data_IF_128950523144
#
_entry.id   IF_128950523144
#
_cell.length_a   1.000
_cell.length_b   1.000
_cell.length_c   1.000
_cell.angle_alpha   90.00
_cell.angle_beta   90.00
_cell.angle_gamma   90.00
#
_symmetry.space_group_name_H-M   'P 1'
#
loop_
_entity.id
_entity.type
_entity.pdbx_description
1 polymer ?
#
# COMPACT_ATOMS: atom_id res chain seq x y z
N UNK A 1 -32.37 -21.78 -11.89
CA UNK A 1 -32.32 -21.59 -12.90
C UNK A 1 -31.30 -20.24 -13.04
N UNK A 2 -30.75 -20.12 -11.35
CA UNK A 2 -29.43 -19.14 -11.31
C UNK A 2 -28.66 -19.26 -11.64
N UNK A 3 -28.58 -21.03 -11.35
CA UNK A 3 -27.05 -21.47 -11.44
C UNK A 3 -26.36 -21.77 -13.02
N UNK A 4 -26.97 -21.72 -13.93
CA UNK A 4 -26.74 -21.79 -15.45
C UNK A 4 -26.41 -21.15 -16.29
N UNK A 5 -26.11 -19.82 -15.58
CA UNK A 5 -25.70 -18.23 -15.98
C UNK A 5 -24.42 -17.88 -16.08
N UNK A 6 -23.86 -18.95 -15.24
CA UNK A 6 -22.30 -18.45 -14.23
C UNK A 6 -21.25 -19.32 -15.10
N UNK A 7 -21.13 -19.93 -16.07
CA UNK A 7 -20.24 -21.16 -16.45
C UNK A 7 -19.79 -20.37 -17.63
N UNK A 8 -18.29 -20.20 -17.58
CA UNK A 8 -17.46 -19.89 -18.81
C UNK A 8 -17.41 -18.13 -19.20
N UNK A 9 -18.18 -17.29 -19.03
CA UNK A 9 -17.99 -16.04 -19.89
C UNK A 9 -17.54 -15.33 -19.20
N UNK A 10 -18.00 -15.71 -17.68
CA UNK A 10 -17.79 -14.69 -16.32
C UNK A 10 -16.42 -14.46 -16.03
N UNK A 11 -15.30 -16.04 -16.47
CA UNK A 11 -13.63 -15.59 -15.92
C UNK A 11 -12.84 -14.47 -16.84
N UNK A 12 -13.12 -14.22 -17.82
CA UNK A 12 -13.03 -13.67 -18.51
C UNK A 12 -13.37 -12.37 -18.06
N UNK A 13 -14.45 -12.03 -17.97
CA UNK A 13 -15.27 -10.46 -17.13
C UNK A 13 -14.37 -10.09 -16.07
N UNK A 14 -14.48 -10.95 -15.05
CA UNK A 14 -14.03 -10.66 -13.57
C UNK A 14 -12.49 -9.93 -13.90
N UNK A 15 -12.19 -10.64 -14.78
CA UNK A 15 -10.50 -10.46 -14.68
C UNK A 15 -10.36 -9.38 -15.57
N UNK A 16 -11.52 -8.68 -16.75
CA UNK A 16 -10.79 -7.82 -17.50
C UNK A 16 -11.48 -6.56 -16.64
N UNK A 17 -12.04 -6.80 -15.59
CA UNK A 17 -13.03 -5.81 -14.75
C UNK A 17 -11.99 -5.61 -13.25
N UNK A 18 -11.00 -6.26 -12.98
CA UNK A 18 -10.41 -5.84 -12.24
C UNK A 18 -8.33 -5.00 -12.74
N UNK A 19 -8.29 -5.65 -14.02
CA UNK A 19 -7.07 -5.05 -14.72
C UNK A 19 -7.98 -3.41 -15.23
N UNK A 20 -9.00 -3.55 -15.47
CA UNK A 20 -9.76 -2.37 -15.83
C UNK A 20 -9.49 -1.31 -14.70
N UNK A 21 -9.72 -1.87 -13.21
CA UNK A 21 -9.53 -1.08 -12.68
C UNK A 21 -8.39 -0.86 -11.83
N UNK A 22 -7.60 -1.58 -12.04
CA UNK A 22 -6.35 -0.93 -11.81
C UNK A 22 -5.04 -0.56 -12.77
N UNK A 23 -5.58 -0.60 -14.00
CA UNK A 23 -5.25 0.64 -14.85
C UNK A 23 -5.58 1.68 -14.63
N UNK A 24 -7.07 2.18 -14.41
CA UNK A 24 -7.29 3.66 -14.33
C UNK A 24 -7.53 3.92 -13.57
N UNK A 25 -6.52 3.13 -11.83
CA UNK A 25 -6.27 3.79 -10.81
C UNK A 25 -4.70 4.02 -11.08
N UNK A 26 -4.25 3.30 -11.82
CA UNK A 26 -2.63 3.52 -12.48
C UNK A 26 -2.57 4.73 -13.14
N UNK A 27 -3.50 4.81 -14.18
CA UNK A 27 -2.88 6.13 -15.02
C UNK A 27 -3.57 7.46 -14.05
N UNK A 28 -4.36 7.19 -13.02
CA UNK A 28 -4.71 8.52 -12.18
C UNK A 28 -2.81 8.83 -11.40
N UNK A 29 -2.30 8.15 -10.95
CA UNK A 29 -1.17 8.06 -10.34
C UNK A 29 -0.29 9.40 -10.90
N UNK A 30 -0.07 10.65 -10.35
CA UNK A 30 1.14 11.46 -10.89
C UNK A 30 2.56 11.05 -11.36
N UNK A 31 3.03 11.36 -12.29
CA UNK A 31 4.24 10.72 -12.49
C UNK A 31 5.63 11.27 -11.49
N UNK A 32 6.39 10.62 -10.67
CA UNK A 32 7.34 10.64 -9.98
C UNK A 32 8.61 11.42 -10.48
N UNK A 33 9.34 12.08 -10.75
CA UNK A 33 11.16 12.31 -11.47
C UNK A 33 11.85 12.03 -10.49
N UNK A 34 12.77 11.13 -10.21
CA UNK A 34 13.97 10.99 -9.69
C UNK A 34 14.90 10.93 -10.32
N UNK A 35 16.35 12.32 -10.24
CA UNK A 35 17.35 12.52 -10.69
C UNK A 35 18.54 11.63 -9.43
N UNK A 36 19.48 10.32 -10.17
CA UNK A 36 20.45 9.95 -9.67
C UNK A 36 21.69 10.65 -10.18
N UNK A 37 22.49 10.97 -9.13
CA UNK A 37 23.92 11.39 -9.64
C UNK A 37 24.67 11.20 -8.86
N UNK A 38 26.19 10.82 -9.11
CA UNK A 38 26.95 10.25 -8.37
C UNK A 38 28.40 9.79 -9.46
N UNK A 39 29.88 9.61 -9.23
CA UNK A 39 30.48 9.03 -9.71
C UNK A 39 30.24 7.73 -10.31
N UNK A 40 30.69 7.21 -11.09
CA UNK A 40 30.62 6.08 -12.59
C UNK A 40 31.01 4.86 -11.26
N UNK A 41 30.07 3.69 -11.41
CA UNK A 41 30.37 2.64 -10.33
C UNK A 41 30.09 3.19 -8.98
N UNK A 42 29.85 3.79 -8.69
CA UNK A 42 29.10 4.37 -6.84
C UNK A 42 27.88 3.70 -6.71
N UNK A 43 27.45 2.62 -7.49
CA UNK A 43 26.17 1.93 -7.47
C UNK A 43 24.99 2.67 -7.74
N UNK A 44 24.40 3.41 -8.62
CA UNK A 44 23.70 4.38 -8.63
C UNK A 44 22.77 3.39 -8.99
N UNK A 45 22.83 2.78 -10.05
CA UNK A 45 21.73 1.44 -10.79
C UNK A 45 20.91 0.48 -9.46
N UNK A 46 22.51 0.08 -9.13
CA UNK A 46 21.83 -1.07 -7.70
C UNK A 46 21.01 -0.52 -6.77
N UNK A 47 21.08 0.76 -6.74
CA UNK A 47 20.36 1.46 -5.25
C UNK A 47 18.85 1.63 -6.18
N UNK A 48 18.49 1.84 -6.92
CA UNK A 48 17.49 2.40 -7.47
C UNK A 48 16.77 0.94 -7.72
N UNK A 49 17.33 -0.37 -8.33
CA UNK A 49 16.70 -1.43 -8.54
C UNK A 49 16.31 -2.09 -6.84
N UNK A 50 17.19 -1.86 -5.96
CA UNK A 50 16.99 -2.30 -4.47
C UNK A 50 15.96 -1.51 -3.47
N UNK A 51 15.62 -0.47 -4.72
CA UNK A 51 14.27 0.56 -3.92
C UNK A 51 13.54 0.35 -4.42
N UNK A 52 13.28 0.20 -6.15
CA UNK A 52 12.25 0.12 -6.61
C UNK A 52 12.24 -0.81 -7.85
N UNK A 53 10.90 -1.81 -8.15
CA UNK A 53 10.77 -2.87 -8.70
C UNK A 53 10.84 -2.51 -10.22
N UNK A 54 11.96 -2.27 -10.80
CA UNK A 54 12.17 -1.53 -12.02
C UNK A 54 13.12 -2.58 -12.74
N UNK A 55 12.48 -3.28 -14.02
CA UNK A 55 14.01 -4.01 -14.94
C UNK A 55 14.51 -2.85 -15.44
N UNK A 56 16.16 -3.48 -15.69
CA UNK A 56 17.05 -2.57 -16.07
C UNK A 56 16.42 -2.60 -17.83
N UNK A 57 15.91 -0.70 -18.12
CA UNK A 57 15.26 -0.68 -19.28
C UNK A 57 13.70 -0.19 -19.57
N UNK A 58 13.11 -0.67 -18.32
CA UNK A 58 11.82 -0.49 -18.63
C UNK A 58 11.34 0.77 -17.99
N UNK A 59 10.41 1.33 -18.79
CA UNK A 59 9.72 2.99 -18.43
C UNK A 59 8.49 2.41 -17.83
N UNK A 60 8.43 3.18 -17.13
CA UNK A 60 6.79 2.93 -16.16
C UNK A 60 6.28 4.27 -16.58
N UNK A 61 5.22 4.99 -17.49
CA UNK A 61 5.18 6.41 -17.37
C UNK A 61 5.03 7.06 -16.59
N UNK A 62 4.82 6.61 -14.82
CA UNK A 62 4.20 7.18 -13.46
C UNK A 62 5.90 7.91 -12.75
N UNK A 63 6.69 7.10 -13.19
CA UNK A 63 8.33 7.01 -12.68
C UNK A 63 9.21 7.26 -13.57
N UNK A 64 9.93 8.00 -13.60
CA UNK A 64 11.30 8.36 -14.49
C UNK A 64 12.34 8.84 -13.55
N UNK A 65 13.28 8.10 -13.69
CA UNK A 65 14.21 7.56 -13.13
C UNK A 65 15.83 8.30 -14.11
N UNK A 66 16.55 9.22 -13.97
CA UNK A 66 17.24 9.25 -14.54
C UNK A 66 19.07 9.27 -14.17
N UNK A 67 19.76 8.43 -14.51
CA UNK A 67 21.08 8.27 -13.71
C UNK A 67 22.14 9.53 -14.51
N UNK A 68 23.00 9.99 -13.66
CA UNK A 68 23.85 10.94 -14.30
C UNK A 68 24.82 10.82 -13.62
N UNK A 69 25.99 10.75 -14.55
CA UNK A 69 27.84 11.25 -13.75
C UNK A 69 28.04 12.61 -13.68
N UNK A 70 29.30 12.62 -12.48
CA UNK A 70 29.27 14.08 -11.92
C UNK A 70 30.10 14.94 -13.14
N UNK A 71 30.43 13.71 -14.60
CA UNK A 71 31.54 14.60 -15.69
C UNK A 71 30.42 15.11 -16.95
N UNK A 72 28.89 14.75 -16.85
CA UNK A 72 27.91 14.80 -17.88
C UNK A 72 27.62 16.21 -17.26
N UNK A 73 27.06 16.79 -18.47
CA UNK A 73 25.86 17.98 -18.25
C UNK A 73 25.17 17.74 -17.29
N UNK A 74 24.76 18.46 -16.77
CA UNK A 74 23.51 18.44 -15.69
C UNK A 74 22.13 18.99 -16.17
N UNK A 75 21.43 17.98 -16.21
CA UNK A 75 20.32 18.46 -16.88
C UNK A 75 19.24 19.37 -16.37
N UNK A 76 18.29 19.92 -16.81
CA UNK A 76 17.47 21.18 -16.24
C UNK A 76 16.53 20.94 -14.83
N UNK A 77 17.20 21.46 -14.35
CA UNK A 77 16.41 20.40 -12.80
C UNK A 77 15.22 21.21 -12.29
N UNK A 78 14.59 22.00 -13.26
CA UNK A 78 12.96 21.88 -12.79
C UNK A 78 12.27 21.24 -12.88
N UNK A 79 12.53 19.84 -13.68
CA UNK A 79 11.62 18.92 -14.26
C UNK A 79 11.85 17.71 -12.94
N UNK A 80 12.68 17.58 -11.86
CA UNK A 80 12.29 16.79 -10.75
C UNK A 80 11.86 16.96 -9.73
N UNK A 81 11.14 15.55 -9.01
CA UNK A 81 10.98 15.95 -7.85
C UNK A 81 11.77 15.76 -6.26
N UNK A 82 13.01 14.88 -6.64
CA UNK A 82 13.90 14.84 -5.63
C UNK A 82 15.35 14.48 -6.23
N UNK A 83 16.56 14.34 -5.83
CA UNK A 83 18.17 14.16 -6.29
C UNK A 83 18.17 13.33 -5.16
N UNK A 84 19.06 12.21 -5.59
CA UNK A 84 19.83 11.42 -4.92
C UNK A 84 21.31 11.52 -5.62
N UNK A 85 22.02 11.98 -4.44
CA UNK A 85 23.07 12.26 -4.35
C UNK A 85 24.11 11.26 -4.19
N UNK A 86 24.85 10.03 -5.02
CA UNK A 86 25.68 8.74 -4.63
C UNK A 86 27.19 8.92 -4.28
N UNK A 87 27.57 9.10 -3.35
CA UNK A 87 28.83 8.54 -2.56
C UNK A 87 29.45 7.93 -2.07
N UNK A 88 30.40 7.18 -2.54
CA UNK A 88 31.14 6.13 -2.39
C UNK A 88 31.45 6.22 -0.78
N UNK A 89 30.98 4.97 0.50
CA UNK A 89 31.41 5.59 1.92
C UNK A 89 31.81 5.16 2.04
N UNK A 90 32.88 4.41 1.29
CA UNK A 90 34.66 3.86 1.66
C UNK A 90 35.06 5.05 1.11
N UNK A 91 34.71 5.87 0.59
CA UNK A 91 35.85 6.82 -0.32
C UNK A 91 36.13 7.53 1.20
N UNK A 92 37.51 8.25 1.37
CA UNK A 92 38.34 9.18 2.34
C UNK A 92 38.16 10.87 1.56
N UNK A 93 37.46 10.78 0.08
CA UNK A 93 37.32 12.15 -0.10
C UNK A 93 36.41 12.81 -1.13
N UNK A 94 36.08 13.71 -0.39
CA UNK A 94 34.97 14.92 -0.97
C UNK A 94 35.57 15.70 -2.00
N UNK A 95 35.46 15.80 -3.25
CA UNK A 95 36.42 16.47 -3.82
C UNK A 95 35.46 18.11 -4.63
N UNK A 96 36.50 19.10 -4.37
CA UNK A 96 35.63 20.19 -4.68
C UNK A 96 34.90 20.15 -5.66
N UNK A 97 34.82 19.89 -6.90
CA UNK A 97 33.66 19.67 -7.73
C UNK A 97 32.25 18.92 -7.24
N UNK A 98 32.50 18.11 -6.55
CA UNK A 98 31.74 17.16 -6.04
C UNK A 98 31.06 17.82 -4.93
N UNK A 99 31.88 18.62 -4.26
CA UNK A 99 31.06 19.52 -3.52
C UNK A 99 29.80 20.68 -3.96
N UNK A 100 30.94 21.12 -5.30
CA UNK A 100 30.03 22.70 -5.92
C UNK A 100 28.64 22.01 -6.73
N UNK A 101 29.08 20.55 -7.45
CA UNK A 101 27.76 20.24 -7.68
C UNK A 101 26.88 19.73 -7.01
N UNK A 102 27.34 18.77 -5.74
CA UNK A 102 25.66 19.02 -4.23
C UNK A 102 25.31 19.92 -3.76
N UNK A 103 25.95 20.88 -3.83
CA UNK A 103 25.56 21.80 -3.80
C UNK A 103 24.62 23.45 -4.23
N UNK A 104 25.18 23.01 -5.91
CA UNK A 104 24.18 23.32 -6.94
C UNK A 104 22.70 22.64 -6.53
N UNK A 105 22.84 21.44 -6.73
CA UNK A 105 21.51 20.63 -6.43
C UNK A 105 21.00 20.70 -5.15
N UNK A 106 21.08 21.04 -4.16
CA UNK A 106 20.48 20.78 -2.73
C UNK A 106 20.19 22.46 -3.15
N UNK A 107 20.20 23.36 -3.55
CA UNK A 107 19.86 24.49 -3.78
C UNK A 107 18.77 24.44 -4.31
N UNK A 108 18.56 23.48 -5.14
CA UNK A 108 17.34 23.52 -6.79
C UNK A 108 16.36 22.83 -6.68
N UNK A 109 16.67 21.70 -6.07
CA UNK A 109 16.18 20.36 -5.59
C UNK A 109 16.26 19.77 -4.17
N UNK A 110 14.78 19.22 -3.69
CA UNK A 110 15.57 18.02 -2.67
C UNK A 110 16.15 17.21 -2.66
N UNK A 111 17.39 17.10 -2.07
CA UNK A 111 18.55 16.28 -1.92
C UNK A 111 18.70 15.33 -0.81
N UNK A 112 19.02 14.45 -1.02
CA UNK A 112 19.55 13.41 -0.34
C UNK A 112 21.04 12.69 -0.35
N UNK A 113 21.48 12.59 0.53
CA UNK A 113 22.95 12.34 0.26
C UNK A 113 23.09 10.54 0.68
N UNK A 114 22.72 9.88 -0.46
CA UNK A 114 23.36 8.03 -0.07
C UNK A 114 25.12 7.70 -0.24
N UNK A 115 25.25 7.34 0.90
CA UNK A 115 26.66 6.85 1.09
C UNK A 115 26.33 5.50 0.41
N UNK A 116 27.20 5.52 -0.76
CA UNK A 116 26.99 3.39 -1.01
C UNK A 116 27.86 3.21 -0.53
N UNK A 117 27.66 1.19 -0.76
CA UNK A 117 29.10 0.70 -0.77
C UNK A 117 29.30 0.75 0.27
N UNK A 118 28.63 1.61 1.54
CA UNK A 118 29.22 1.72 3.18
C UNK A 118 29.22 0.42 4.19
N UNK A 119 30.57 0.31 3.97
CA UNK A 119 31.33 -1.10 4.91
C UNK A 119 31.94 -0.43 6.04
N UNK A 120 31.63 -1.16 7.05
CA UNK A 120 32.77 -0.70 8.60
C UNK A 120 32.80 1.06 8.80
N UNK A 121 33.66 1.30 10.16
CA UNK A 121 33.99 2.38 10.55
C UNK A 121 34.41 3.35 9.58
N UNK A 122 34.60 3.06 8.43
CA UNK A 122 35.00 4.34 7.20
C UNK A 122 33.96 5.16 7.33
N UNK A 123 32.74 4.31 6.82
CA UNK A 123 31.61 4.93 6.12
C UNK A 123 30.99 5.79 7.23
N UNK A 124 31.24 5.58 8.37
CA UNK A 124 30.12 5.78 9.38
C UNK A 124 31.06 7.54 9.92
N UNK A 125 32.59 7.33 9.63
CA UNK A 125 33.36 8.61 10.10
C UNK A 125 33.35 9.10 9.04
N UNK A 126 33.20 9.33 7.36
CA UNK A 126 32.67 9.37 5.94
C UNK A 126 31.20 10.93 6.28
N UNK A 127 30.13 9.95 7.21
CA UNK A 127 29.07 10.50 7.49
C UNK A 127 29.21 11.51 8.31
N UNK A 128 29.91 11.22 9.41
CA UNK A 128 30.11 12.21 10.22
C UNK A 128 30.93 13.48 9.85
N UNK A 129 31.67 13.44 8.49
CA UNK A 129 32.42 14.76 8.29
C UNK A 129 31.49 15.46 7.72
N UNK A 130 30.78 14.87 6.46
CA UNK A 130 29.52 15.32 5.63
C UNK A 130 28.47 15.44 6.82
N UNK A 131 28.04 15.59 7.67
CA UNK A 131 27.12 16.42 8.90
C UNK A 131 27.86 17.68 9.15
N UNK A 132 29.02 17.35 9.67
CA UNK A 132 29.85 18.84 10.34
C UNK A 132 29.69 19.74 9.15
N UNK A 133 29.88 19.58 7.62
CA UNK A 133 29.54 20.33 6.64
C UNK A 133 28.36 21.12 6.80
N UNK A 134 27.67 20.79 7.24
CA UNK A 134 26.32 21.37 7.74
C UNK A 134 25.36 21.75 6.22
N UNK A 135 25.79 20.56 5.47
CA UNK A 135 25.37 21.19 3.97
C UNK A 135 23.27 20.79 3.83
N UNK A 136 23.00 21.91 2.97
CA UNK A 136 21.11 22.10 2.42
C UNK A 136 20.56 20.84 2.25
N UNK A 137 20.92 19.33 2.63
CA UNK A 137 20.35 18.04 2.25
C UNK A 137 19.51 17.64 3.35
N UNK A 138 18.57 17.39 2.83
CA UNK A 138 17.08 16.52 3.15
C UNK A 138 17.54 15.27 4.29
N UNK A 139 19.01 14.47 4.22
CA UNK A 139 19.44 13.59 4.70
C UNK A 139 21.21 12.99 4.39
N UNK A 140 21.77 12.27 5.55
CA UNK A 140 22.73 11.59 4.46
C UNK A 140 22.84 10.60 5.22
N UNK A 141 22.19 9.20 4.48
CA UNK A 141 22.19 7.85 4.88
C UNK A 141 23.23 6.73 4.50
N UNK A 142 23.90 6.03 4.90
CA UNK A 142 24.43 4.67 5.01
C UNK A 142 23.77 4.20 4.17
N UNK A 143 24.17 3.44 2.98
CA UNK A 143 23.66 2.25 2.70
C UNK A 143 23.62 1.65 1.55
N UNK A 144 23.72 0.06 2.02
CA UNK A 144 24.03 -1.13 1.62
C UNK A 144 22.79 -1.86 0.70
N UNK A 145 22.77 -1.42 -0.57
CA UNK A 145 21.75 -1.76 -1.43
C UNK A 145 21.25 -3.25 -1.94
N UNK A 146 22.30 -4.08 -2.03
CA UNK A 146 22.78 -5.71 -1.81
C UNK A 146 23.37 -6.50 -1.12
N UNK A 147 22.98 -7.54 -0.42
CA UNK A 147 23.54 -8.37 0.70
C UNK A 147 24.82 -8.43 -0.25
N UNK A 148 26.39 -8.07 0.55
CA UNK A 148 27.52 -8.62 0.80
C UNK A 148 28.27 -9.20 0.71
N UNK A 149 28.65 -10.15 -0.11
CA UNK A 149 29.78 -11.11 0.82
C UNK A 149 30.59 -10.92 1.62
N UNK A 150 30.71 -11.40 2.52
CA UNK A 150 32.19 -11.58 3.60
C UNK A 150 32.80 -12.70 3.98
N UNK A 151 32.51 -14.16 3.82
CA UNK A 151 33.26 -15.31 3.40
C UNK A 151 31.73 -15.88 2.30
N UNK A 152 32.37 -16.89 2.24
CA UNK A 152 31.68 -18.01 1.54
C UNK A 152 29.99 -18.68 1.71
N UNK A 153 29.60 -18.11 2.98
CA UNK A 153 28.29 -18.55 3.70
C UNK A 153 27.37 -17.40 4.59
N UNK A 154 28.63 -15.89 5.14
CA UNK A 154 28.32 -14.93 5.36
C UNK A 154 28.38 -13.76 4.22
N UNK A 155 27.27 -13.10 4.73
CA UNK A 155 26.93 -12.05 3.80
C UNK A 155 26.26 -10.80 5.02
N UNK A 156 26.40 -9.74 4.92
CA UNK A 156 26.51 -8.46 5.18
C UNK A 156 24.93 -8.06 4.71
N UNK A 157 23.84 -8.31 5.51
CA UNK A 157 22.58 -7.51 4.65
C UNK A 157 22.70 -6.31 4.19
N UNK A 158 21.59 -5.98 3.39
CA UNK A 158 21.24 -4.88 2.95
C UNK A 158 20.79 -4.07 4.20
N UNK A 159 21.19 -2.93 3.96
CA UNK A 159 20.46 -1.45 5.08
C UNK A 159 20.42 0.06 4.80
N UNK A 160 19.75 0.26 5.41
CA UNK A 160 20.27 2.60 4.63
C UNK A 160 18.42 2.37 3.89
N UNK A 161 17.98 1.37 3.19
CA UNK A 161 16.96 1.42 1.88
C UNK A 161 15.87 1.86 3.00
N UNK A 162 15.05 1.59 4.33
CA UNK A 162 13.64 1.97 4.25
C UNK A 162 13.91 3.36 4.34
N UNK A 163 15.04 4.21 5.33
CA UNK A 163 15.58 5.55 5.75
C UNK A 163 15.52 5.75 4.73
N UNK A 164 16.12 5.80 3.67
CA UNK A 164 16.23 6.30 2.41
C UNK A 164 14.90 6.63 2.08
N UNK A 165 14.09 5.73 1.78
CA UNK A 165 12.82 5.67 1.26
C UNK A 165 11.54 6.59 2.01
N UNK A 166 11.74 6.71 3.37
CA UNK A 166 11.57 7.52 4.19
C UNK A 166 12.02 9.02 3.95
N UNK A 167 12.88 9.47 3.56
CA UNK A 167 13.71 10.51 3.44
C UNK A 167 13.19 11.02 2.04
N UNK A 168 12.72 9.92 0.75
CA UNK A 168 12.44 10.22 -0.06
C UNK A 168 10.84 10.88 -0.09
N UNK A 169 9.75 9.75 0.80
CA UNK A 169 8.78 10.22 0.88
C UNK A 169 8.51 11.91 1.32
N UNK A 170 9.41 12.01 2.26
CA UNK A 170 9.41 13.36 2.89
C UNK A 170 9.11 14.44 1.89
N UNK A 171 10.32 14.38 0.56
CA UNK A 171 10.60 15.20 -0.28
C UNK A 171 9.56 15.35 -1.10
N UNK A 172 8.55 14.27 -1.28
CA UNK A 172 7.25 14.13 -2.11
C UNK A 172 5.90 14.95 -1.78
N UNK A 173 5.58 15.40 -2.66
CA UNK A 173 4.39 16.56 -2.55
C UNK A 173 3.38 15.43 -2.23
N UNK A 174 2.08 15.39 -1.17
CA UNK A 174 1.13 14.91 -0.89
C UNK A 174 0.44 14.08 -2.20
N UNK A 175 0.38 14.32 -3.33
CA UNK A 175 0.10 13.97 -4.33
C UNK A 175 0.94 13.37 -4.64
N UNK A 176 2.03 12.94 -4.36
CA UNK A 176 3.19 11.62 -4.94
C UNK A 176 3.73 10.69 -4.10
N UNK A 177 2.83 11.13 -3.29
CA UNK A 177 3.57 9.99 -2.00
C UNK A 177 2.71 8.18 -2.33
N UNK A 178 1.67 8.47 -2.84
CA UNK A 178 1.21 7.29 -3.58
C UNK A 178 1.65 6.99 -4.66
N UNK A 179 2.29 7.42 -5.55
CA UNK A 179 2.83 7.29 -6.41
C UNK A 179 4.02 6.34 -6.31
N UNK A 180 4.95 6.92 -5.17
CA UNK A 180 6.34 6.73 -5.05
C UNK A 180 6.36 4.97 -3.67
N UNK A 181 5.03 5.21 -2.79
CA UNK A 181 4.60 4.11 -2.08
C UNK A 181 4.05 3.00 -3.23
N UNK A 182 4.06 3.20 -4.30
CA UNK A 182 3.00 1.91 -5.15
C UNK A 182 4.56 1.72 -6.03
N UNK A 183 5.70 2.27 -5.99
CA UNK A 183 6.37 1.76 -6.91
C UNK A 183 7.74 1.23 -6.06
N UNK A 184 8.09 1.61 -5.00
CA UNK A 184 8.98 1.04 -4.13
C UNK A 184 8.59 -0.41 -3.32
N UNK A 185 9.94 -1.31 -3.44
CA UNK A 185 9.70 -2.70 -3.07
C UNK A 185 9.99 -3.10 -1.41
N UNK A 186 10.39 -2.08 -0.48
CA UNK A 186 11.15 -2.27 0.35
C UNK A 186 9.53 -2.31 1.68
N UNK A 187 8.84 -1.41 1.63
CA UNK A 187 8.12 -1.65 2.82
C UNK A 187 6.33 -1.76 2.29
N UNK A 188 6.14 -3.23 2.31
CA UNK A 188 4.93 -3.53 1.83
C UNK A 188 3.93 -3.38 2.88
N UNK A 189 4.25 -2.32 4.56
CA UNK A 189 3.17 -2.14 5.01
C UNK A 189 2.82 -0.74 4.70
N UNK A 190 3.57 0.20 4.17
CA UNK A 190 2.85 1.29 3.57
C UNK A 190 1.94 1.09 2.66
N UNK A 191 2.52 0.40 1.69
CA UNK A 191 1.59 -0.19 0.47
C UNK A 191 0.15 -0.73 1.22
N UNK A 192 -0.06 -1.62 2.00
CA UNK A 192 -0.96 -2.00 2.47
C UNK A 192 -1.66 -0.92 3.50
N UNK A 193 -1.09 0.07 4.08
CA UNK A 193 -2.22 1.15 4.48
C UNK A 193 -2.48 1.79 3.18
N UNK A 194 -2.16 2.48 2.29
CA UNK A 194 -2.64 3.59 1.39
C UNK A 194 -3.64 2.44 0.54
N UNK A 195 -3.47 0.99 0.09
CA UNK A 195 -4.39 0.03 -0.30
C UNK A 195 -5.58 0.04 0.92
N UNK A 196 -5.74 0.13 1.99
CA UNK A 196 -6.81 -0.03 3.12
C UNK A 196 -7.35 0.93 2.88
N UNK A 197 -6.54 1.91 3.16
CA UNK A 197 -7.30 3.92 2.64
C UNK A 197 -8.60 3.56 1.29
N UNK A 198 -7.90 3.07 0.36
CA UNK A 198 -8.34 3.55 -1.05
C UNK A 198 -9.87 2.19 -0.68
N UNK A 199 -9.40 0.94 0.11
CA UNK A 199 -11.02 0.67 -0.04
C UNK A 199 -11.51 1.08 1.13
N UNK A 200 -11.31 1.66 2.12
CA UNK A 200 -12.43 2.56 2.73
C UNK A 200 -12.92 3.83 2.02
N UNK A 201 -12.19 4.52 1.51
CA UNK A 201 -12.78 5.65 0.32
C UNK A 201 -14.02 4.82 -0.74
N UNK A 202 -13.66 3.77 -1.20
CA UNK A 202 -14.44 3.24 -2.44
C UNK A 202 -15.65 2.25 -1.82
N UNK A 203 -15.38 2.19 -0.33
CA UNK A 203 -16.83 1.50 0.44
C UNK A 203 -17.46 2.49 0.52
N UNK A 204 -16.85 3.69 0.93
CA UNK A 204 -18.08 4.86 1.25
C UNK A 204 -18.54 5.08 0.24
N UNK A 205 -17.96 5.35 -1.33
CA UNK A 205 -18.68 5.65 -2.60
C UNK A 205 -19.65 5.02 -2.65
N UNK A 206 -19.42 3.60 -3.11
CA UNK A 206 -20.31 2.59 -3.51
C UNK A 206 -21.84 2.45 -2.29
N UNK A 207 -21.45 2.47 -1.56
CA UNK A 207 -22.97 2.66 -0.14
C UNK A 207 -23.16 3.87 0.05
N UNK A 208 -22.92 5.02 -0.78
CA UNK A 208 -23.69 6.60 -0.56
C UNK A 208 -24.49 6.42 -1.68
N UNK A 209 -24.82 5.29 -2.87
CA UNK A 209 -25.77 5.53 -4.05
C UNK A 209 -26.57 4.31 -3.82
N UNK A 210 -26.41 3.31 -3.32
CA UNK A 210 -27.80 2.15 -2.59
C UNK A 210 -26.35 0.76 -3.88
N UNK A 211 -26.19 -0.21 -3.05
CA UNK A 211 -26.15 -1.50 -3.33
C UNK A 211 -26.58 -2.27 -4.17
N UNK A 212 -26.68 -2.66 -5.43
CA UNK A 212 -27.30 -3.95 -6.24
C UNK A 212 -26.60 -5.48 -5.50
N UNK A 213 -27.17 -6.04 -4.94
CA UNK A 213 -26.66 -7.02 -4.41
C UNK A 213 -26.54 -8.45 -5.72
N UNK A 214 -27.02 -7.81 -6.99
CA UNK A 214 -26.32 -8.64 -8.09
C UNK A 214 -25.13 -8.08 -8.45
N UNK A 215 -24.50 -6.82 -8.33
CA UNK A 215 -23.39 -6.03 -8.96
C UNK A 215 -22.14 -6.68 -7.66
N UNK A 216 -22.75 -6.86 -6.30
CA UNK A 216 -21.89 -7.07 -5.16
C UNK A 216 -20.60 -7.61 -5.53
N UNK A 217 -20.35 -8.59 -6.08
CA UNK A 217 -19.15 -9.15 -6.54
C UNK A 217 -18.17 -8.69 -7.57
N UNK A 218 -18.83 -7.72 -8.34
CA UNK A 218 -18.45 -7.06 -9.34
C UNK A 218 -17.68 -5.65 -8.58
N UNK A 219 -18.50 -5.01 -7.93
CA UNK A 219 -17.76 -3.96 -7.00
C UNK A 219 -16.80 -4.75 -6.34
N UNK A 220 -16.48 -5.39 -5.22
CA UNK A 220 -15.67 -5.91 -4.73
C UNK A 220 -14.19 -5.76 -5.74
N UNK A 221 -14.46 -6.76 -6.85
CA UNK A 221 -13.38 -6.55 -7.44
C UNK A 221 -12.87 -5.46 -8.14
N UNK A 222 -13.72 -4.15 -8.57
CA UNK A 222 -13.53 -3.17 -8.72
C UNK A 222 -12.39 -2.56 -7.56
N UNK A 223 -13.57 -2.32 -6.34
CA UNK A 223 -12.50 -2.39 -5.54
C UNK A 223 -11.42 -2.51 -4.99
N UNK A 224 -10.74 -4.36 -5.37
CA UNK A 224 -9.50 -4.94 -5.08
C UNK A 224 -8.91 -4.60 -6.54
N UNK A 225 -8.85 -4.27 -7.77
CA UNK A 225 -8.25 -4.19 -8.32
C UNK A 225 -7.67 -2.50 -8.37
N UNK A 226 -8.09 -1.87 -7.71
CA UNK A 226 -8.24 -0.85 -8.07
C UNK A 226 -6.96 -0.09 -6.03
N UNK A 227 -7.27 -1.10 -5.44
CA UNK A 227 -6.19 -1.40 -4.33
C UNK A 227 -4.99 -2.10 -4.84
N UNK A 228 -4.94 -2.73 -5.80
CA UNK A 228 -4.04 -3.27 -6.43
C UNK A 228 -3.02 -2.58 -6.95
N UNK A 229 -3.35 -1.53 -7.74
CA UNK A 229 -2.28 -0.26 -7.70
C UNK A 229 -1.25 -0.05 -7.09
N UNK A 230 -1.89 -0.36 -6.04
CA UNK A 230 -0.30 0.49 -4.77
C UNK A 230 0.60 -0.80 -4.52
N UNK A 231 0.36 -2.06 -5.28
CA UNK A 231 1.67 -3.31 -4.89
C UNK A 231 2.47 -3.03 -5.97
N UNK A 232 2.00 -2.58 -7.36
CA UNK A 232 2.96 -2.25 -8.67
C UNK A 232 3.16 -3.67 -9.15
N UNK A 233 3.02 -4.90 -8.84
CA UNK A 233 3.30 -6.38 -9.38
C UNK A 233 2.52 -6.94 -9.92
N UNK A 234 2.61 -7.09 -11.74
CA UNK A 234 1.88 -7.60 -12.24
C UNK A 234 1.77 -9.03 -12.27
N UNK A 235 2.36 -9.81 -11.89
CA UNK A 235 2.69 -11.25 -11.93
C UNK A 235 2.15 -11.85 -10.27
N UNK A 236 2.55 -10.72 -9.64
CA UNK A 236 1.10 -11.44 -8.68
C UNK A 236 -0.34 -10.93 -8.31
N UNK A 237 -0.21 -10.33 -9.23
CA UNK A 237 -1.61 -9.67 -10.17
C UNK A 237 -2.67 -10.66 -10.74
N UNK A 238 -2.09 -11.32 -11.51
CA UNK A 238 -2.63 -13.05 -11.69
C UNK A 238 -2.64 -13.58 -10.57
N UNK A 239 -1.54 -14.22 -9.56
CA UNK A 239 -1.81 -14.93 -9.12
C UNK A 239 -3.28 -14.56 -7.71
N UNK A 240 -3.59 -13.43 -7.58
CA UNK A 240 -4.73 -12.90 -6.73
C UNK A 240 -5.99 -13.02 -7.78
N UNK A 241 -5.69 -13.01 -8.74
CA UNK A 241 -6.94 -13.53 -9.50
C UNK A 241 -7.38 -14.11 -9.27
N UNK A 242 -6.61 -15.82 -9.77
CA UNK A 242 -6.58 -17.00 -9.33
C UNK A 242 -7.24 -17.36 -7.95
N UNK A 243 -6.75 -17.10 -7.05
CA UNK A 243 -6.71 -16.60 -5.43
C UNK A 243 -8.84 -16.52 -5.33
N UNK A 244 -8.99 -15.28 -5.86
CA UNK A 244 -10.50 -14.42 -5.76
C UNK A 244 -10.71 -15.78 -7.07
N UNK A 245 -11.02 -16.18 -8.04
CA UNK A 245 -11.43 -17.42 -8.81
C UNK A 245 -12.11 -18.29 -8.25
N UNK A 246 -11.18 -19.05 -7.30
CA UNK A 246 -10.92 -20.18 -6.60
C UNK A 246 -11.96 -20.02 -5.51
N UNK A 247 -12.24 -18.63 -4.86
CA UNK A 247 -12.74 -18.82 -3.84
C UNK A 247 -14.71 -18.03 -4.47
N UNK A 248 -14.76 -17.68 -5.41
CA UNK A 248 -15.48 -17.06 -5.81
C UNK A 248 -16.53 -18.82 -6.23
N UNK A 249 -15.83 -19.71 -6.94
CA UNK A 249 -16.45 -21.04 -7.68
C UNK A 249 -16.43 -21.54 -5.88
N UNK A 250 -16.29 -21.37 -4.97
CA UNK A 250 -16.00 -22.29 -3.61
C UNK A 250 -17.09 -21.69 -3.22
N UNK A 251 -17.06 -20.25 -2.67
CA UNK A 251 -17.97 -19.81 -1.66
C UNK A 251 -19.10 -18.64 -2.18
N UNK A 252 -19.03 -17.58 -2.88
CA UNK A 252 -19.49 -16.78 -3.46
C UNK A 252 -20.75 -17.02 -3.41
N UNK A 253 -21.43 -17.97 -3.88
CA UNK A 253 -22.77 -18.17 -4.00
C UNK A 253 -23.45 -17.99 -2.72
N UNK A 254 -22.70 -18.60 -1.85
CA UNK A 254 -23.49 -18.61 -0.38
C UNK A 254 -22.92 -17.73 0.24
N UNK A 255 -22.21 -16.10 -0.33
CA UNK A 255 -22.10 -15.21 0.62
C UNK A 255 -23.22 -14.02 -0.48
N UNK A 256 -23.72 -14.49 -0.75
CA UNK A 256 -24.78 -13.74 -1.91
C UNK A 256 -26.28 -14.34 -1.64
N UNK A 257 -26.07 -15.03 -1.37
CA UNK A 257 -27.66 -16.35 -0.34
C UNK A 257 -27.71 -15.42 1.12
N UNK A 258 -26.42 -15.29 1.31
CA UNK A 258 -26.48 -14.68 3.05
C UNK A 258 -26.98 -13.19 3.23
N UNK A 259 -26.38 -12.15 2.25
CA UNK A 259 -26.75 -10.86 2.25
C UNK A 259 -28.49 -10.83 1.20
N UNK A 260 -29.17 -11.47 0.33
CA UNK A 260 -30.19 -11.67 0.41
C UNK A 260 -31.34 -12.22 1.68
N UNK A 261 -30.89 -13.15 2.22
CA UNK A 261 -31.41 -13.42 3.36
C UNK A 261 -31.50 -12.66 4.51
N UNK A 262 -30.57 -11.90 4.92
CA UNK A 262 -30.25 -11.10 5.48
C UNK A 262 -30.87 -9.40 5.46
N UNK A 263 -31.29 -9.20 4.11
CA UNK A 263 -31.63 -7.74 3.61
C UNK A 263 -31.21 -6.69 4.16
N UNK A 264 -30.68 -6.70 5.47
CA UNK A 264 -30.30 -5.25 6.56
C UNK A 264 -28.89 -4.72 5.68
N UNK A 265 -28.89 -3.25 5.36
CA UNK A 265 -28.00 -2.94 4.79
C UNK A 265 -26.66 -2.85 5.64
N UNK A 266 -26.72 -3.26 6.81
CA UNK A 266 -25.47 -3.70 8.34
C UNK A 266 -24.77 -5.01 7.82
N UNK A 267 -25.71 -5.80 7.35
CA UNK A 267 -25.08 -7.00 6.69
C UNK A 267 -24.29 -7.31 5.60
N UNK A 268 -24.72 -6.22 4.68
CA UNK A 268 -23.99 -6.34 3.70
C UNK A 268 -22.70 -5.10 3.32
N UNK A 269 -23.16 -4.07 3.90
CA UNK A 269 -21.91 -3.53 4.22
C UNK A 269 -20.46 -4.22 5.28
N UNK A 270 -21.15 -5.15 6.11
CA UNK A 270 -20.26 -5.91 6.59
C UNK A 270 -19.66 -7.01 5.53
N UNK A 271 -20.59 -7.82 5.10
CA UNK A 271 -19.52 -8.39 4.19
C UNK A 271 -18.90 -8.04 3.00
N UNK A 272 -19.33 -6.94 2.75
CA UNK A 272 -18.36 -6.40 1.36
C UNK A 272 -16.84 -5.98 1.94
N UNK A 273 -17.45 -5.13 3.40
CA UNK A 273 -16.20 -4.67 3.87
C UNK A 273 -15.20 -5.87 3.84
N UNK A 274 -15.72 -6.30 4.87
CA UNK A 274 -14.86 -8.21 5.14
C UNK A 274 -13.99 -8.81 4.29
N UNK A 275 -14.56 -8.91 2.75
CA UNK A 275 -14.36 -9.59 1.74
C UNK A 275 -12.93 -8.54 1.14
N UNK A 276 -12.85 -7.07 1.27
CA UNK A 276 -12.02 -6.40 0.26
C UNK A 276 -10.99 -5.87 1.39
N UNK A 277 -11.21 -5.97 2.72
CA UNK A 277 -9.55 -6.02 3.26
C UNK A 277 -9.21 -6.94 3.62
N UNK A 278 -9.83 -8.15 3.87
CA UNK A 278 -9.40 -9.73 3.26
C UNK A 278 -8.63 -9.83 2.18
N UNK A 279 -8.78 -9.63 1.41
CA UNK A 279 -9.07 -9.52 0.01
C UNK A 279 -7.52 -8.58 0.01
N UNK A 280 -7.05 -6.92 0.28
CA UNK A 280 -6.04 -6.39 0.25
C UNK A 280 -4.56 -7.00 1.62
N UNK A 281 -5.18 -7.53 2.46
CA UNK A 281 -4.17 -8.28 3.20
C UNK A 281 -3.81 -9.75 2.42
N UNK A 282 -4.29 -9.92 1.90
CA UNK A 282 -4.05 -11.71 0.75
C UNK A 282 -2.97 -11.01 -0.10
N UNK A 283 -3.25 -10.00 -0.87
CA UNK A 283 -2.37 -8.98 -1.99
C UNK A 283 -0.85 -9.26 -1.12
N UNK A 284 -0.71 -8.38 0.49
CA UNK A 284 0.21 -7.90 1.14
C UNK A 284 1.03 -9.77 1.34
N UNK A 285 -0.01 -10.61 1.25
CA UNK A 285 0.74 -12.02 1.92
C UNK A 285 1.76 -12.48 0.46
N UNK A 286 0.70 -12.35 -0.45
CA UNK A 286 1.65 -12.62 -1.50
C UNK A 286 2.66 -12.19 -2.10
N UNK A 287 2.89 -10.93 -2.25
CA UNK A 287 3.77 -10.48 -1.94
C UNK A 287 5.06 -10.34 -1.11
N UNK A 288 4.88 -11.24 0.11
CA UNK A 288 5.93 -11.74 0.71
C UNK A 288 6.38 -12.72 -0.26
N UNK A 289 8.12 -13.02 -0.57
CA UNK A 289 8.65 -13.63 -1.65
C UNK A 289 9.11 -14.85 0.06
N UNK A 290 8.46 -15.14 0.89
CA UNK A 290 8.88 -16.40 1.91
C UNK A 290 7.23 -17.01 1.65
N UNK A 291 6.04 -16.71 1.26
CA UNK A 291 4.73 -17.73 0.89
C UNK A 291 4.73 -18.26 -0.01
N UNK A 292 5.18 -19.53 0.10
CA UNK A 292 5.13 -20.89 -0.75
C UNK A 292 3.55 -21.36 -1.09
N UNK A 293 2.73 -20.72 -0.62
CA UNK A 293 1.50 -20.92 -0.45
C UNK A 293 0.94 -21.30 -2.04
N UNK A 294 0.24 -22.29 -2.22
CA UNK A 294 -0.68 -22.71 -3.11
C UNK A 294 -1.65 -22.00 -3.80
N UNK A 295 -2.21 -21.89 -4.58
CA UNK A 295 -3.58 -21.24 -5.14
C UNK A 295 -4.13 -21.42 -4.27
N UNK A 296 -4.71 -22.53 -3.87
CA UNK A 296 -6.28 -23.41 -2.88
C UNK A 296 -5.67 -22.77 -1.41
N UNK A 297 -4.78 -22.93 -0.82
CA UNK A 297 -4.03 -22.94 0.22
C UNK A 297 -4.08 -21.34 0.51
N UNK A 298 -4.20 -20.31 -0.65
CA UNK A 298 -4.25 -18.68 -0.66
C UNK A 298 -5.82 -18.68 -0.23
N UNK A 299 -7.00 -19.82 -1.02
CA UNK A 299 -7.95 -19.11 -1.37
C UNK A 299 -8.62 -19.54 0.53
N UNK A 300 -8.43 -20.99 0.55
CA UNK A 300 -8.54 -20.91 2.10
C UNK A 300 -8.74 -20.13 2.77
N UNK A 301 -7.22 -19.49 3.10
CA UNK A 301 -6.87 -18.67 3.90
C UNK A 301 -7.34 -17.37 4.07
N UNK A 302 -7.81 -17.00 2.67
CA UNK A 302 -8.73 -15.82 2.38
C UNK A 302 -10.11 -15.74 2.67
N UNK A 303 -11.00 -17.01 2.27
CA UNK A 303 -12.07 -17.92 3.45
C UNK A 303 -12.15 -17.53 4.81
N UNK A 304 -11.07 -18.24 5.38
CA UNK A 304 -11.20 -18.14 7.06
C UNK A 304 -10.66 -16.40 7.70
N UNK A 305 -10.11 -15.77 6.94
CA UNK A 305 -9.71 -13.89 7.23
C UNK A 305 -11.34 -13.49 6.77
N UNK A 306 -12.29 -13.75 6.22
CA UNK A 306 -13.37 -13.26 5.74
C UNK A 306 -14.73 -13.74 7.02
N UNK A 307 -14.54 -14.96 7.03
CA UNK A 307 -15.15 -15.89 8.17
C UNK A 307 -15.09 -14.80 9.57
N UNK A 308 -13.53 -14.78 9.63
CA UNK A 308 -13.42 -14.06 11.01
C UNK A 308 -13.68 -12.72 11.41
N UNK A 309 -13.56 -11.82 10.46
CA UNK A 309 -14.01 -10.64 10.09
C UNK A 309 -15.61 -10.69 10.49
N UNK A 310 -15.93 -11.61 9.55
CA UNK A 310 -17.71 -11.18 9.61
C UNK A 310 -17.92 -11.57 11.30
N UNK A 311 -17.86 -12.65 11.82
CA UNK A 311 -17.83 -12.86 13.13
C UNK A 311 -17.92 -11.95 13.90
N UNK A 312 -16.82 -11.24 13.98
CA UNK A 312 -16.00 -9.75 15.11
C UNK A 312 -17.01 -8.84 14.54
N UNK A 313 -17.21 -8.57 13.17
CA UNK A 313 -18.46 -7.56 12.79
C UNK A 313 -19.54 -7.65 13.17
N UNK A 314 -20.28 -8.87 13.42
CA UNK A 314 -21.33 -10.05 14.25
C UNK A 314 -21.68 -9.34 15.36
N UNK A 315 -20.99 -9.87 16.50
CA UNK A 315 -20.43 -9.69 17.94
C UNK A 315 -21.02 -8.03 17.91
N UNK A 316 -19.78 -7.55 17.45
CA UNK A 316 -19.58 -6.15 17.70
C UNK A 316 -20.98 -5.36 17.69
N UNK A 317 -22.14 -6.12 16.54
CA UNK A 317 -23.15 -5.31 16.45
C UNK A 317 -24.08 -5.59 17.16
N UNK A 318 -24.05 -7.05 17.59
CA UNK A 318 -25.33 -7.41 18.69
C UNK A 318 -24.87 -6.40 20.05
N UNK A 319 -23.80 -6.15 20.19
CA UNK A 319 -23.14 -5.89 21.59
C UNK A 319 -23.93 -4.53 21.55
N UNK A 320 -24.01 -3.81 19.94
CA UNK A 320 -24.43 -2.41 20.28
C UNK A 320 -26.34 -2.31 19.86
N UNK A 321 -26.33 -3.34 19.36
CA UNK A 321 -27.89 -3.38 19.48
C UNK A 321 -28.62 -3.44 20.97
N UNK A 322 -28.25 -4.48 22.13
CA UNK A 322 -28.21 -4.68 22.97
C UNK A 322 -27.93 -3.47 23.80
N UNK A 323 -27.03 -2.43 23.31
CA UNK A 323 -26.93 -1.38 24.13
C UNK A 323 -28.01 -0.39 23.96
N UNK A 324 -28.37 0.13 22.43
CA UNK A 324 -29.40 0.39 21.85
C UNK A 324 -30.70 0.32 22.28
N UNK A 325 -30.77 -0.77 22.21
CA UNK A 325 -32.30 -1.30 23.28
C UNK A 325 -32.47 -1.14 24.67
N UNK A 326 -31.26 -0.96 25.37
CA UNK A 326 -31.33 -0.58 26.88
C UNK A 326 -31.50 0.70 27.34
N UNK A 327 -30.49 1.73 26.28
CA UNK A 327 -30.56 3.21 26.24
C UNK A 327 -32.35 3.44 25.65
N UNK A 328 -32.90 2.92 24.94
CA UNK A 328 -34.29 3.21 24.31
C UNK A 328 -35.23 2.39 25.57
N UNK A 329 -35.24 1.78 26.20
CA UNK A 329 -35.88 1.25 26.82
C UNK A 329 -35.66 2.17 28.36
N UNK A 330 -34.64 2.39 28.75
CA UNK A 330 -34.35 3.55 29.69
C UNK A 330 -34.99 5.30 29.28
N UNK A 331 -35.08 5.04 28.19
CA UNK A 331 -35.16 6.60 27.76
C UNK A 331 -36.97 6.92 28.03
N UNK A 332 -37.60 4.93 27.66
CA UNK A 332 -39.23 5.35 27.38
C UNK A 332 -39.79 4.81 28.82
N UNK A 333 -38.99 5.09 29.77
CA UNK A 333 -39.34 5.15 31.45
C UNK A 333 -39.36 6.73 31.35
N UNK A 334 -38.70 7.66 31.15
CA UNK A 334 -38.61 9.02 31.46
C UNK A 334 -39.24 10.08 30.91
N UNK A 335 -39.62 9.97 29.52
CA UNK A 335 -40.48 10.76 28.48
C UNK A 335 -41.66 10.58 28.52
N UNK A 336 -43.04 10.66 28.41
CA UNK A 336 -44.14 11.33 27.81
C UNK A 336 -44.16 12.24 27.29
N UNK A 337 -43.69 12.79 25.63
CA UNK A 337 -44.31 13.42 24.91
C UNK A 337 -43.37 13.56 23.38
N UNK A 338 -43.89 14.16 22.08
CA UNK A 338 -44.65 13.51 21.56
C UNK A 338 -43.99 13.62 20.39
N UNK A 339 -43.96 12.14 19.04
CA UNK A 339 -43.42 12.54 17.99
C UNK A 339 -43.08 13.42 17.24
N UNK A 340 -41.26 13.84 16.81
CA UNK A 340 -40.95 14.70 15.74
C UNK A 340 -39.56 13.84 15.84
N UNK A 341 -39.24 13.78 13.95
CA UNK A 341 -37.89 12.99 13.76
C UNK A 341 -37.19 12.05 13.43
N UNK A 342 -37.97 11.25 12.84
CA UNK A 342 -37.31 9.84 12.72
C UNK A 342 -35.84 9.90 11.43
N UNK A 343 -35.61 11.01 10.91
CA UNK A 343 -34.53 11.41 9.56
C UNK A 343 -32.82 11.41 9.95
N UNK A 344 -33.38 12.30 11.82
CA UNK A 344 -31.99 12.55 12.17
C UNK A 344 -31.38 11.56 13.18
N UNK A 345 -31.68 10.44 13.24
CA UNK A 345 -30.97 9.25 14.35
C UNK A 345 -30.53 8.09 13.24
N UNK A 346 -31.17 8.26 12.07
CA UNK A 346 -30.48 7.39 11.03
C UNK A 346 -28.93 7.76 10.56
N UNK A 347 -28.51 9.36 10.30
CA UNK A 347 -27.75 9.86 10.25
C UNK A 347 -26.66 9.65 10.91
N UNK A 348 -26.84 9.43 12.31
CA UNK A 348 -25.89 9.48 13.76
C UNK A 348 -25.42 7.83 13.91
N UNK A 349 -26.52 7.17 13.47
CA UNK A 349 -25.95 5.58 13.73
C UNK A 349 -24.84 5.24 12.15
N UNK A 350 -24.91 5.71 11.32
CA UNK A 350 -24.00 5.66 10.21
C UNK A 350 -22.62 6.26 10.86
N UNK A 351 -22.71 7.58 11.16
CA UNK A 351 -21.68 7.90 11.76
C UNK A 351 -20.93 7.55 12.33
N UNK A 352 -21.53 6.92 13.88
CA UNK A 352 -20.91 6.29 14.87
C UNK A 352 -20.54 5.08 14.45
N UNK A 353 -20.76 4.06 13.51
CA UNK A 353 -20.68 2.68 12.85
C UNK A 353 -19.48 3.21 11.94
N UNK A 354 -19.11 4.53 11.39
CA UNK A 354 -17.70 4.91 10.78
C UNK A 354 -16.63 4.98 11.28
N UNK A 355 -17.27 5.62 12.68
CA UNK A 355 -16.10 5.81 13.72
C UNK A 355 -15.76 4.14 14.15
N UNK A 356 -16.52 3.78 14.77
CA UNK A 356 -15.93 2.05 15.18
C UNK A 356 -15.42 1.37 14.14
N UNK A 357 -16.18 1.76 12.82
CA UNK A 357 -15.37 0.67 11.89
C UNK A 357 -14.14 0.83 11.45
N UNK A 358 -13.90 2.40 12.31
CA UNK A 358 -12.00 2.48 11.98
C UNK A 358 -10.85 2.68 12.87
N UNK A 359 -11.70 2.58 14.32
CA UNK A 359 -11.55 2.28 15.65
C UNK A 359 -11.01 0.55 15.54
N UNK A 360 -11.95 -0.15 14.91
CA UNK A 360 -11.61 -1.37 14.57
C UNK A 360 -10.79 -2.00 13.64
N UNK A 361 -10.59 -0.98 12.69
CA UNK A 361 -9.50 -1.23 11.27
C UNK A 361 -7.57 -0.98 12.34
N UNK A 362 -8.09 -0.10 13.38
CA UNK A 362 -6.42 0.46 14.19
C UNK A 362 -6.29 -0.69 14.76
N UNK A 363 -6.98 -1.49 15.40
CA UNK A 363 -7.04 -2.25 16.37
C UNK A 363 -6.44 -4.04 15.61
N UNK A 364 -7.10 -3.63 14.42
CA UNK A 364 -6.61 -5.24 13.88
C UNK A 364 -5.05 -4.75 13.03
N UNK A 365 -4.75 -3.53 12.66
CA UNK A 365 -3.72 -3.36 12.16
C UNK A 365 -2.62 -3.24 13.30
N UNK A 366 -2.63 -3.63 14.29
CA UNK A 366 -2.06 -3.62 15.76
C UNK A 366 -1.62 -5.03 16.30
N UNK A 367 -2.79 -5.67 15.93
CA UNK A 367 -3.31 -7.39 16.13
C UNK A 367 -1.92 -8.23 14.48
N UNK A 368 -2.11 -7.20 13.76
CA UNK A 368 -1.34 -7.50 12.40
C UNK A 368 -0.15 -7.28 12.28
N UNK A 369 0.66 -6.13 12.86
CA UNK A 369 1.48 -5.83 13.37
C UNK A 369 2.82 -6.48 14.43
N UNK A 370 1.83 -6.97 15.33
CA UNK A 370 2.03 -7.91 16.34
C UNK A 370 2.54 -9.54 15.73
N UNK A 371 1.87 -10.15 14.60
CA UNK A 371 1.88 -11.41 14.18
C UNK A 371 3.20 -11.09 12.77
N UNK A 372 3.21 -10.10 12.49
CA UNK A 372 4.38 -9.44 11.49
C UNK A 372 5.75 -9.65 11.79
N UNK A 373 5.60 -9.14 13.18
CA UNK A 373 7.28 -9.51 14.29
C UNK A 373 7.24 -10.40 14.94
N UNK A 374 6.77 -12.03 14.51
CA UNK A 374 6.71 -12.76 15.13
C UNK A 374 7.24 -14.07 13.75
#
# INVERSE_FOLDING_TARGET
MISALWKGEKIVEVTNMFQTALENQWQKLPTYRLLVIGESNVGKTTLIQSLFDLKKNESIPQFQVEEYSLFEELPTVLDYDACIYCLNGSSDEFSVKTRETLLQMAHQLPTIIALTQSIGTKAEQFQSQLVDLSLPVKGIINVMAEPYPIYESVHLPSFGLEELLDLLLECATQTKVETLVSLQKIDCKKKLQIAKQIVEQKIDEIFQVSVDIRQFFKQIIEVLGTAYAYFGNQTEADRMLEVLENLHQRKFQSYQELCFVHQQSYYLVMMFSSCCYSGVEMMALLLKKENSFTIQESSMLLETKIASRMKQGKQNAEVQAFILKNELETEEMTVQKPVVHVQVKKKNILQQFKKQSRQWMHNSLDAFSKWARK
#
